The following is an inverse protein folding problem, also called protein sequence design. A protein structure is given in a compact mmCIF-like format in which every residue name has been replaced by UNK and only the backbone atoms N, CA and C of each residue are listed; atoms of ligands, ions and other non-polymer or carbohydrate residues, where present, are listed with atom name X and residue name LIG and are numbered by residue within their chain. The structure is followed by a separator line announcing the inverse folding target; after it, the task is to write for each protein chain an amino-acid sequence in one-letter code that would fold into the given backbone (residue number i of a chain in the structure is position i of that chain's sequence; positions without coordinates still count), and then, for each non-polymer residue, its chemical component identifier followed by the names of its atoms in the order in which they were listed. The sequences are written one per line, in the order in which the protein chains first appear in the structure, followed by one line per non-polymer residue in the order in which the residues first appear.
data_IF_131936476180
#
_entry.id   IF_131936476180
#
_cell.length_a   1.000
_cell.length_b   1.000
_cell.length_c   1.000
_cell.angle_alpha   90.00
_cell.angle_beta   90.00
_cell.angle_gamma   90.00
#
_symmetry.space_group_name_H-M   'P 1'
#
loop_
_entity.id
_entity.type
_entity.pdbx_description
1 polymer ?
#
# COMPACT_ATOMS: atom_id res chain seq x y z
N UNK A 1 -5.52 18.52 -10.48
CA UNK A 1 -5.09 17.22 -10.80
C UNK A 1 -6.88 16.19 -10.50
N UNK A 2 -7.48 16.99 -9.07
CA UNK A 2 -8.30 16.33 -8.77
C UNK A 2 -10.18 17.29 -8.64
N UNK A 3 -9.96 18.49 -9.14
CA UNK A 3 -10.72 19.37 -9.86
C UNK A 3 -10.88 18.92 -11.25
N UNK A 4 -9.98 18.69 -12.07
CA UNK A 4 -10.30 18.60 -13.62
C UNK A 4 -11.00 17.03 -13.27
N UNK A 5 -11.15 16.24 -12.29
CA UNK A 5 -12.14 15.34 -12.45
C UNK A 5 -13.18 15.24 -12.06
N UNK A 6 -14.06 16.38 -11.33
CA UNK A 6 -15.03 17.03 -10.56
C UNK A 6 -14.49 16.09 -8.99
N UNK A 7 -13.40 15.50 -8.87
CA UNK A 7 -13.43 15.14 -7.18
C UNK A 7 -13.00 16.23 -5.96
N UNK A 8 -13.40 16.27 -4.64
CA UNK A 8 -12.89 17.04 -4.11
C UNK A 8 -11.80 16.51 -3.66
N UNK A 9 -10.80 18.00 -3.35
CA UNK A 9 -9.30 17.55 -2.41
C UNK A 9 -9.39 18.15 -1.38
N UNK A 10 -10.14 18.01 -0.23
CA UNK A 10 -10.55 18.64 0.55
C UNK A 10 -11.15 17.06 1.53
N UNK A 11 -10.62 17.31 2.67
CA UNK A 11 -11.04 15.72 3.82
C UNK A 11 -12.39 16.18 3.88
N UNK A 12 -12.85 17.62 4.61
CA UNK A 12 -14.31 17.46 4.54
C UNK A 12 -14.97 17.15 3.51
N UNK A 13 -14.76 17.19 2.17
CA UNK A 13 -15.99 17.44 1.45
C UNK A 13 -15.86 15.54 0.78
N UNK A 14 -15.54 14.06 1.51
CA UNK A 14 -15.49 13.51 1.56
C UNK A 14 -16.16 12.51 2.49
N UNK A 15 -17.23 11.68 1.49
CA UNK A 15 -18.40 11.02 2.08
C UNK A 15 -17.80 9.66 3.09
N UNK A 16 -16.38 9.66 3.44
CA UNK A 16 -15.94 9.08 4.39
C UNK A 16 -15.12 9.71 4.43
N UNK A 17 -14.34 9.43 6.47
CA UNK A 17 -13.14 10.19 6.80
C UNK A 17 -12.30 9.10 6.09
N UNK A 18 -11.21 10.43 5.81
CA UNK A 18 -9.74 9.92 5.31
C UNK A 18 -8.78 10.10 6.49
N UNK A 19 -7.87 9.41 6.10
CA UNK A 19 -6.61 9.55 7.12
C UNK A 19 -5.46 9.19 6.41
N UNK A 20 -4.46 10.72 6.60
CA UNK A 20 -3.56 10.43 5.29
C UNK A 20 -2.23 10.77 6.12
N UNK A 21 -1.17 10.03 6.97
CA UNK A 21 -0.19 10.13 7.62
C UNK A 21 1.20 10.52 6.97
N UNK A 22 1.68 11.31 7.85
CA UNK A 22 3.52 11.90 7.25
C UNK A 22 4.02 11.74 8.65
N UNK A 23 4.96 12.13 8.74
CA UNK A 23 5.97 12.25 10.06
C UNK A 23 6.50 13.74 9.56
N UNK A 24 6.24 14.31 10.55
CA UNK A 24 6.92 15.70 10.77
C UNK A 24 8.80 15.49 11.05
N UNK A 25 9.69 16.07 10.19
CA UNK A 25 10.55 16.17 9.93
C UNK A 25 11.26 16.29 11.18
N UNK A 26 11.77 17.55 11.59
CA UNK A 26 12.00 17.88 13.01
C UNK A 26 11.68 16.98 14.41
N UNK A 27 10.53 17.08 14.09
CA UNK A 27 9.58 16.16 15.33
C UNK A 27 9.94 14.73 16.17
N UNK A 28 10.10 14.61 14.46
CA UNK A 28 9.56 12.64 14.04
C UNK A 28 8.24 12.44 14.14
N UNK A 29 7.28 13.07 15.07
CA UNK A 29 5.89 12.26 15.29
C UNK A 29 5.20 12.61 14.11
N UNK A 30 4.26 11.58 14.39
CA UNK A 30 3.22 11.25 13.13
C UNK A 30 2.24 12.57 13.09
N UNK A 31 1.87 13.09 11.42
CA UNK A 31 0.50 13.80 11.71
C UNK A 31 -0.64 13.18 11.01
N UNK A 32 -1.94 13.03 11.20
CA UNK A 32 -2.71 12.72 10.45
C UNK A 32 -3.47 13.86 10.01
N UNK A 33 -3.33 14.03 8.90
CA UNK A 33 -4.25 15.09 7.84
C UNK A 33 -5.18 15.00 7.71
N UNK A 34 -6.06 13.65 8.31
CA UNK A 34 -7.59 13.85 8.55
C UNK A 34 -8.30 14.53 9.83
N UNK A 35 -7.53 14.21 10.69
CA UNK A 35 -7.94 14.84 12.50
C UNK A 35 -8.15 16.11 11.96
N UNK A 36 -9.18 16.79 13.33
CA UNK A 36 -9.86 17.92 13.02
C UNK A 36 -9.09 19.14 13.75
N UNK A 37 -7.63 18.51 14.44
CA UNK A 37 -6.62 19.27 14.74
C UNK A 37 -5.28 19.39 13.86
N UNK A 38 -4.98 18.99 12.74
CA UNK A 38 -4.74 18.61 11.98
C UNK A 38 -3.95 19.88 11.10
N UNK A 39 -2.97 20.37 10.86
CA UNK A 39 -2.17 21.61 9.72
C UNK A 39 -3.30 21.44 8.46
N UNK A 40 -3.52 22.41 8.22
CA UNK A 40 -4.58 22.61 6.81
C UNK A 40 -3.21 22.25 5.83
N UNK A 41 -4.51 21.22 4.85
CA UNK A 41 -3.90 20.66 4.02
C UNK A 41 -4.86 19.78 3.29
N UNK A 42 -4.73 20.20 1.66
CA UNK A 42 -5.31 19.65 0.88
C UNK A 42 -4.82 18.34 0.93
N UNK A 43 -5.95 17.08 0.64
CA UNK A 43 -4.95 15.84 0.13
C UNK A 43 -4.58 15.47 -0.75
N UNK A 44 -4.38 16.08 -1.64
CA UNK A 44 -2.68 16.31 -3.10
C UNK A 44 -1.45 16.08 -2.23
N UNK A 45 -1.93 17.37 -1.33
CA UNK A 45 -0.49 17.69 -0.52
C UNK A 45 -0.44 17.05 1.00
N UNK A 46 -1.31 16.61 1.51
CA UNK A 46 -1.15 15.03 2.51
C UNK A 46 -0.55 14.01 1.73
N UNK A 47 -1.13 13.72 0.52
CA UNK A 47 -0.39 12.57 0.15
C UNK A 47 0.98 12.18 -0.30
N UNK A 48 1.16 13.71 -0.66
CA UNK A 48 2.58 14.30 -1.69
C UNK A 48 3.40 14.20 -0.39
N UNK A 49 3.26 14.66 1.07
CA UNK A 49 3.92 14.51 1.90
C UNK A 49 4.05 13.04 2.82
N UNK A 50 2.64 11.81 2.25
CA UNK A 50 2.52 10.34 3.06
C UNK A 50 3.51 9.74 2.15
N UNK A 51 3.72 9.82 0.87
CA UNK A 51 5.00 9.35 -0.07
C UNK A 51 6.20 9.95 -0.33
N UNK A 52 6.55 10.75 0.56
CA UNK A 52 7.96 11.42 0.26
C UNK A 52 8.85 10.50 1.08
N UNK A 53 9.54 9.79 0.44
CA UNK A 53 10.10 8.46 1.03
C UNK A 53 11.65 9.35 0.86
N UNK A 54 12.46 9.14 1.63
CA UNK A 54 13.75 9.70 2.01
C UNK A 54 14.65 9.15 1.33
N UNK A 55 15.36 9.95 0.11
CA UNK A 55 16.73 9.25 -0.27
C UNK A 55 15.68 9.29 -1.77
N UNK A 56 14.56 9.35 -2.05
CA UNK A 56 14.04 9.37 -3.53
C UNK A 56 13.54 10.75 -3.35
N UNK A 57 12.70 11.20 -2.43
CA UNK A 57 11.82 12.43 -2.55
C UNK A 57 12.21 13.70 -1.43
N UNK A 58 12.43 15.18 -2.03
CA UNK A 58 12.19 15.66 -1.16
C UNK A 58 10.99 15.80 -0.23
N UNK A 59 11.67 16.48 1.30
CA UNK A 59 10.67 16.37 2.52
C UNK A 59 9.51 17.48 1.68
N UNK A 60 8.03 17.34 2.13
CA UNK A 60 6.78 18.51 1.37
C UNK A 60 6.81 19.02 2.46
N UNK A 61 7.36 20.63 2.43
CA UNK A 61 6.72 21.76 3.21
C UNK A 61 5.08 21.87 3.58
N UNK A 62 4.64 22.13 4.36
CA UNK A 62 2.99 22.47 5.07
C UNK A 62 3.48 23.18 6.20
N UNK A 63 2.62 24.30 5.61
CA UNK A 63 2.80 25.83 7.03
C UNK A 63 3.65 26.04 6.67
N UNK A 64 4.67 25.83 7.90
CA UNK A 64 6.06 25.76 8.41
C UNK A 64 6.67 24.93 8.76
N UNK A 65 6.37 23.69 8.70
CA UNK A 65 6.85 22.53 8.89
C UNK A 65 7.45 21.59 7.81
N UNK A 66 7.89 20.76 7.63
CA UNK A 66 8.49 20.04 6.79
C UNK A 66 7.85 18.49 7.23
N UNK A 67 7.27 17.60 6.11
CA UNK A 67 7.04 16.28 6.25
C UNK A 67 7.95 15.13 5.52
N UNK A 68 8.07 13.83 5.97
CA UNK A 68 8.12 12.39 5.11
C UNK A 68 7.32 11.59 5.24
N UNK A 69 7.49 10.45 4.62
CA UNK A 69 7.09 9.31 4.21
C UNK A 69 6.56 8.90 5.95
N UNK A 70 4.84 8.33 5.68
CA UNK A 70 4.46 8.16 7.16
C UNK A 70 5.08 6.90 7.63
N UNK A 71 5.25 5.69 6.39
CA UNK A 71 6.26 4.41 6.87
C UNK A 71 7.16 4.68 7.65
N UNK A 72 8.18 5.88 7.74
CA UNK A 72 9.33 5.75 8.82
C UNK A 72 8.90 5.58 10.04
N UNK A 73 7.50 6.14 10.44
CA UNK A 73 7.52 5.48 12.21
C UNK A 73 6.88 4.89 12.22
N UNK A 74 6.03 4.69 11.94
CA UNK A 74 5.04 3.33 11.74
C UNK A 74 4.73 2.94 10.09
N UNK A 75 4.87 0.87 10.17
CA UNK A 75 4.69 0.18 8.76
C UNK A 75 2.90 0.69 8.26
N UNK A 76 2.02 0.29 9.79
CA UNK A 76 0.99 0.58 9.15
C UNK A 76 0.14 1.09 10.64
N UNK A 77 -0.62 2.42 10.48
CA UNK A 77 -0.97 3.12 11.21
C UNK A 77 -2.54 2.41 11.86
N UNK A 78 -2.18 0.99 12.31
CA UNK A 78 -3.48 0.40 12.87
C UNK A 78 -3.83 0.85 14.11
N UNK A 79 -3.30 1.83 14.97
CA UNK A 79 -3.93 2.11 16.30
C UNK A 79 -4.75 3.28 15.86
N UNK A 80 -4.47 3.96 14.63
CA UNK A 80 -5.01 5.22 14.59
C UNK A 80 -6.75 4.42 13.85
N UNK A 81 -7.15 3.15 13.14
CA UNK A 81 -8.05 3.05 13.42
C UNK A 81 -8.65 2.57 13.90
N UNK A 82 -8.17 1.76 15.33
CA UNK A 82 -8.64 1.62 16.74
C UNK A 82 -9.44 2.54 17.23
N UNK A 83 -8.37 3.88 17.49
CA UNK A 83 -8.91 5.26 18.37
C UNK A 83 -9.79 5.79 17.38
N UNK A 84 -10.12 5.42 15.98
CA UNK A 84 -11.02 5.82 15.49
C UNK A 84 -12.70 4.92 15.87
N UNK A 85 -12.26 3.96 16.40
CA UNK A 85 -13.52 3.45 16.86
C UNK A 85 -13.95 1.99 15.80
N UNK A 86 -12.86 1.93 15.17
CA UNK A 86 -13.07 0.42 14.33
C UNK A 86 -13.33 -0.71 14.85
N UNK A 87 -14.20 -1.29 15.03
CA UNK A 87 -14.13 -2.82 15.62
C UNK A 87 -13.39 -3.89 14.72
N UNK A 88 -13.64 -3.51 13.59
CA UNK A 88 -13.04 -4.56 12.34
C UNK A 88 -11.76 -3.72 11.35
N UNK A 89 -10.27 -3.87 11.29
CA UNK A 89 -9.32 -3.59 10.29
C UNK A 89 -8.90 -3.91 9.77
N UNK A 90 -9.33 -4.13 8.47
CA UNK A 90 -8.61 -4.55 7.08
C UNK A 90 -7.37 -3.94 6.51
N UNK A 91 -5.96 -4.79 7.27
CA UNK A 91 -4.82 -4.37 6.80
C UNK A 91 -3.75 -4.65 5.76
N UNK A 92 -3.61 -3.99 4.40
CA UNK A 92 -3.40 -4.44 3.27
C UNK A 92 -1.92 -4.15 3.50
N UNK A 93 -0.64 -5.17 3.64
CA UNK A 93 0.83 -5.35 3.64
C UNK A 93 1.56 -5.84 2.87
N UNK A 94 1.74 -4.96 1.67
CA UNK A 94 2.55 -5.42 0.52
C UNK A 94 3.71 -5.81 0.58
N UNK A 95 4.69 -5.08 1.44
CA UNK A 95 5.97 -5.11 2.27
C UNK A 95 6.22 -6.63 2.83
N UNK A 96 6.33 -7.52 2.36
CA UNK A 96 6.61 -8.45 2.59
C UNK A 96 8.31 -8.74 2.22
N UNK A 97 9.35 -9.96 3.13
CA UNK A 97 10.14 -10.24 2.88
C UNK A 97 10.17 -11.12 2.49
N UNK A 98 11.29 -11.82 1.54
CA UNK A 98 11.04 -13.61 0.76
C UNK A 98 11.40 -14.10 1.62
N UNK A 99 11.18 -15.41 1.60
CA UNK A 99 11.71 -16.82 2.28
C UNK A 99 12.47 -17.54 0.88
N UNK A 100 13.66 -16.85 0.93
CA UNK A 100 14.76 -18.36 -0.54
C UNK A 100 15.33 -19.18 0.19
N UNK A 101 14.78 -20.13 1.10
CA UNK A 101 15.30 -21.16 1.73
C UNK A 101 15.22 -22.32 0.78
N UNK A 102 14.21 -22.45 -0.09
CA UNK A 102 13.60 -23.05 -0.87
C UNK A 102 14.47 -23.13 -2.37
N UNK A 103 15.39 -21.90 -2.09
CA UNK A 103 16.01 -21.63 -3.86
C UNK A 103 15.53 -21.17 -4.90
N UNK A 104 14.23 -20.30 -4.12
CA UNK A 104 13.25 -19.69 -5.40
C UNK A 104 14.00 -19.20 -6.03
N UNK A 105 15.08 -18.36 -5.56
CA UNK A 105 15.77 -17.23 -6.94
C UNK A 105 16.73 -17.89 -7.30
N UNK A 106 17.40 -19.51 -7.45
CA UNK A 106 18.14 -20.63 -7.49
C UNK A 106 19.71 -19.99 -7.23
N UNK A 107 19.91 -18.73 -6.38
CA UNK A 107 21.36 -18.18 -5.61
C UNK A 107 20.50 -17.55 -4.67
N UNK A 108 21.79 -17.28 -3.38
CA UNK A 108 21.34 -16.37 -2.25
C UNK A 108 21.24 -14.77 -2.51
N UNK A 109 20.15 -13.95 -1.66
CA UNK A 109 19.92 -13.13 -2.35
C UNK A 109 21.04 -11.88 -2.26
N UNK A 110 22.28 -12.36 -1.96
CA UNK A 110 23.57 -11.56 -1.86
C UNK A 110 24.22 -12.00 -3.00
N UNK A 111 24.07 -12.44 -3.42
CA UNK A 111 24.88 -12.66 -5.13
C UNK A 111 23.75 -11.95 -6.29
N UNK A 112 22.48 -10.88 -5.93
CA UNK A 112 21.66 -10.32 -6.70
C UNK A 112 21.73 -9.28 -7.12
N UNK A 113 22.82 -9.02 -6.14
CA UNK A 113 23.40 -7.50 -6.20
C UNK A 113 23.06 -6.87 -4.83
N UNK A 114 23.28 -5.50 -5.07
CA UNK A 114 23.00 -4.51 -3.44
C UNK A 114 21.29 -4.26 -3.32
N UNK A 115 20.83 -4.20 -4.67
CA UNK A 115 19.24 -3.18 -4.24
C UNK A 115 18.75 -4.51 -4.39
N UNK A 116 18.94 -5.65 -4.14
CA UNK A 116 18.04 -7.04 -3.91
C UNK A 116 18.36 -6.80 -2.32
N UNK A 117 19.55 -6.93 -2.07
CA UNK A 117 20.13 -6.88 -0.84
C UNK A 117 19.56 -5.75 0.50
N UNK A 118 19.60 -5.13 -0.20
CA UNK A 118 19.06 -3.53 0.09
C UNK A 118 17.75 -2.88 0.22
N UNK A 119 16.94 -3.88 -0.56
CA UNK A 119 15.07 -4.10 -0.53
C UNK A 119 14.69 -5.47 0.20
N UNK A 120 15.24 -6.69 0.65
CA UNK A 120 15.56 -7.44 1.41
C UNK A 120 15.42 -7.09 2.64
N UNK A 121 16.27 -6.29 2.84
CA UNK A 121 16.28 -5.65 4.60
C UNK A 121 15.61 -4.54 4.89
N UNK A 122 15.03 -3.84 4.44
CA UNK A 122 14.17 -2.71 4.24
C UNK A 122 12.80 -3.50 4.60
N UNK A 123 12.83 -4.76 3.79
CA UNK A 123 11.14 -5.29 4.22
C UNK A 123 11.46 -6.63 5.46
N UNK A 124 12.74 -6.84 5.45
CA UNK A 124 13.04 -7.70 6.87
C UNK A 124 12.97 -6.72 8.26
N UNK A 125 12.91 -5.80 7.77
CA UNK A 125 12.81 -4.35 9.51
C UNK A 125 11.60 -3.68 9.10
N UNK A 126 10.87 -3.44 7.91
CA UNK A 126 9.56 -2.64 8.10
C UNK A 126 8.46 -3.60 8.28
N UNK A 127 8.42 -5.33 8.12
CA UNK A 127 7.49 -6.14 8.67
C UNK A 127 7.74 -6.52 9.89
N UNK A 128 9.26 -6.71 10.16
CA UNK A 128 9.23 -7.43 11.44
C UNK A 128 9.01 -5.98 12.93
N UNK A 129 9.02 -4.98 12.53
CA UNK A 129 8.89 -3.69 13.09
C UNK A 129 6.94 -4.05 12.88
N UNK A 130 6.43 -4.29 12.07
CA UNK A 130 4.92 -4.30 11.82
C UNK A 130 3.69 -5.48 12.99
N UNK A 131 4.81 -6.39 12.46
CA UNK A 131 4.14 -7.84 13.40
C UNK A 131 4.34 -7.46 14.54
N UNK A 132 5.41 -6.90 15.28
CA UNK A 132 5.62 -6.22 16.88
C UNK A 132 4.68 -5.64 17.30
N UNK A 133 4.56 -4.68 15.96
CA UNK A 133 3.01 -4.18 16.73
C UNK A 133 1.73 -4.24 16.63
N UNK A 134 1.27 -5.51 15.36
CA UNK A 134 0.21 -5.99 15.40
C UNK A 134 0.28 -7.17 16.61
N UNK A 135 0.78 -7.72 16.67
CA UNK A 135 1.00 -8.73 18.19
C UNK A 135 0.06 -7.85 19.63
N UNK A 136 0.95 -6.63 19.95
CA UNK A 136 0.91 -5.60 20.13
C UNK A 136 -1.11 -5.33 20.43
N UNK A 137 -0.81 -4.74 19.57
CA UNK A 137 -2.38 -4.41 19.09
C UNK A 137 -3.62 -5.46 19.05
N UNK A 138 -3.24 -6.68 18.80
CA UNK A 138 -4.28 -7.83 19.31
C UNK A 138 -4.26 -8.22 20.71
N UNK A 139 -3.26 -7.78 21.34
CA UNK A 139 -3.09 -8.30 22.85
C UNK A 139 -3.83 -7.08 24.02
N UNK A 140 -3.18 -5.86 23.52
CA UNK A 140 -4.18 -4.48 23.68
C UNK A 140 -5.78 -4.42 23.73
N UNK A 141 -6.45 -4.78 22.57
CA UNK A 141 -7.29 -4.28 22.27
C UNK A 141 -8.06 -5.90 21.29
N UNK A 142 -8.35 -6.99 22.03
CA UNK A 142 -8.93 -7.80 21.47
C UNK A 142 -10.19 -8.39 21.42
N UNK A 143 -10.83 -6.98 21.91
CA UNK A 143 -12.29 -6.46 21.16
C UNK A 143 -12.34 -6.33 19.34
N UNK A 144 -11.01 -5.46 19.12
CA UNK A 144 -11.04 -5.56 17.67
C UNK A 144 -10.33 -6.80 16.70
N UNK A 145 -11.15 -7.06 15.84
CA UNK A 145 -10.50 -8.25 14.71
C UNK A 145 -9.58 -7.32 14.04
N UNK A 146 -8.69 -7.73 13.76
CA UNK A 146 -7.71 -7.30 12.89
C UNK A 146 -7.09 -8.56 11.78
N UNK A 147 -7.77 -7.97 10.34
CA UNK A 147 -7.26 -9.22 9.22
C UNK A 147 -6.21 -7.88 8.44
N UNK A 148 -5.31 -9.10 8.69
CA UNK A 148 -3.84 -8.86 7.75
C UNK A 148 -4.00 -9.67 6.28
N UNK A 149 -4.04 -8.75 5.47
CA UNK A 149 -3.41 -9.14 3.77
C UNK A 149 -2.00 -8.77 3.72
N UNK A 150 -1.63 -10.20 3.27
CA UNK A 150 -0.02 -9.65 2.60
C UNK A 150 0.05 -11.12 1.14
N UNK A 151 1.14 -10.72 0.52
CA UNK A 151 1.16 -11.68 -0.35
C UNK A 151 2.08 -12.58 0.63
N UNK A 152 2.25 -14.20 -0.25
CA UNK A 152 3.43 -15.05 0.54
C UNK A 152 4.05 -14.47 0.52
N UNK A 153 5.75 -15.68 1.46
CA UNK A 153 6.63 -14.84 1.44
C UNK A 153 7.58 -15.87 0.23
N UNK A 154 6.68 -16.48 -0.50
CA UNK A 154 7.48 -17.27 -2.07
C UNK A 154 7.27 -16.61 -2.95
N UNK A 155 5.97 -15.25 -3.07
CA UNK A 155 5.87 -14.74 -4.01
C UNK A 155 6.73 -13.56 -4.55
N UNK A 156 7.70 -14.28 -5.47
CA UNK A 156 8.52 -13.68 -6.16
C UNK A 156 8.20 -12.45 -7.31
N UNK A 157 6.89 -12.52 -7.74
CA UNK A 157 6.22 -11.62 -8.30
C UNK A 157 6.02 -9.91 -7.68
N UNK A 158 5.72 -10.55 -6.22
CA UNK A 158 5.39 -8.58 -5.74
C UNK A 158 7.12 -8.57 -4.80
N UNK A 159 8.15 -9.49 -4.58
CA UNK A 159 8.85 -8.87 -4.61
C UNK A 159 9.91 -8.55 -5.34
N UNK A 160 10.20 -8.82 -6.72
CA UNK A 160 10.65 -8.98 -8.02
C UNK A 160 10.13 -7.44 -8.76
N UNK A 161 9.13 -7.14 -8.75
CA UNK A 161 8.73 -6.00 -9.54
C UNK A 161 9.20 -4.66 -8.99
N UNK A 162 9.67 -3.68 -9.19
CA UNK A 162 10.36 -2.31 -8.46
C UNK A 162 8.71 -1.41 -8.80
N UNK A 163 7.90 -1.34 -7.85
CA UNK A 163 6.74 -0.67 -7.47
C UNK A 163 6.78 0.61 -8.50
N UNK A 164 8.17 1.02 -8.59
CA UNK A 164 8.40 2.84 -9.04
C UNK A 164 8.29 2.74 -10.35
N UNK A 165 8.30 1.39 -11.14
CA UNK A 165 8.14 1.53 -12.56
C UNK A 165 7.05 1.34 -13.03
N UNK A 166 6.08 1.91 -13.52
CA UNK A 166 5.38 2.61 -14.22
C UNK A 166 4.27 0.78 -15.09
N UNK A 167 5.22 0.79 -15.84
CA UNK A 167 5.04 -0.64 -16.60
C UNK A 167 4.55 -1.99 -15.69
N UNK A 168 5.56 -1.77 -14.41
CA UNK A 168 4.89 -2.76 -13.86
C UNK A 168 3.71 -2.76 -12.26
N UNK A 169 2.93 -1.68 -12.32
CA UNK A 169 2.42 -1.35 -11.38
C UNK A 169 0.87 -2.02 -12.04
N UNK A 170 0.41 -2.20 -13.31
CA UNK A 170 -0.69 -3.10 -13.70
C UNK A 170 -0.31 -4.56 -13.75
N UNK A 171 0.71 -4.98 -13.72
CA UNK A 171 1.17 -6.72 -13.56
C UNK A 171 1.10 -6.96 -12.54
N UNK A 172 1.52 -5.82 -10.85
CA UNK A 172 1.26 -6.03 -9.86
C UNK A 172 -0.19 -5.71 -9.34
N UNK A 173 -0.85 -5.32 -9.57
CA UNK A 173 -2.09 -4.65 -9.29
C UNK A 173 -3.22 -6.01 -9.45
N UNK A 174 -2.61 -6.23 -11.04
CA UNK A 174 -3.31 -7.88 -11.62
C UNK A 174 -3.23 -9.08 -10.56
N UNK A 175 -1.90 -9.59 -10.45
CA UNK A 175 -1.61 -9.96 -9.44
C UNK A 175 -1.60 -10.46 -8.38
N UNK A 176 -1.58 -9.05 -7.26
CA UNK A 176 -2.39 -8.88 -5.82
C UNK A 176 -3.71 -8.83 -5.95
N UNK A 177 -4.68 -8.92 -6.99
CA UNK A 177 -5.89 -9.21 -6.99
C UNK A 177 -6.14 -10.31 -7.35
N UNK A 178 -5.63 -11.14 -8.05
CA UNK A 178 -5.83 -12.64 -8.17
C UNK A 178 -4.97 -13.46 -6.86
N UNK A 179 -4.04 -13.01 -6.33
CA UNK A 179 -3.45 -13.88 -5.37
C UNK A 179 -4.53 -13.57 -3.81
N UNK A 180 -5.15 -12.30 -3.74
CA UNK A 180 -6.18 -11.86 -2.92
C UNK A 180 -7.62 -12.91 -3.07
N UNK A 181 -7.78 -13.03 -4.22
CA UNK A 181 -9.14 -13.69 -4.70
C UNK A 181 -8.82 -15.40 -4.66
N UNK A 182 -7.62 -15.66 -4.42
CA UNK A 182 -6.80 -16.85 -4.10
C UNK A 182 -7.18 -17.13 -2.36
N UNK A 183 -6.89 -16.19 -2.15
CA UNK A 183 -6.19 -16.45 -0.22
C UNK A 183 -7.77 -16.56 0.38
N UNK A 184 -8.98 -15.58 -0.04
CA UNK A 184 -10.55 -15.40 -0.10
C UNK A 184 -10.86 -16.69 -0.38
N UNK A 185 -10.51 -17.65 -1.20
CA UNK A 185 -11.26 -18.84 -1.54
C UNK A 185 -10.38 -20.17 -0.89
N UNK A 186 -9.05 -20.06 -0.15
CA UNK A 186 -8.23 -21.04 0.24
C UNK A 186 -9.17 -21.28 1.85
N UNK A 187 -9.25 -19.86 2.40
CA UNK A 187 -9.57 -19.01 3.86
C UNK A 187 -11.41 -19.21 3.87
N UNK A 188 -12.07 -18.89 2.93
CA UNK A 188 -13.26 -18.93 2.70
C UNK A 188 -14.31 -19.02 4.19
N UNK A 189 -14.08 -20.26 4.90
CA UNK A 189 -14.85 -20.36 6.26
C UNK A 189 -14.12 -19.83 7.31
N UNK A 190 -12.75 -19.36 7.21
CA UNK A 190 -12.23 -18.59 8.63
C UNK A 190 -12.74 -16.94 7.95
N UNK A 191 -12.49 -16.30 6.88
CA UNK A 191 -12.83 -15.17 6.59
C UNK A 191 -14.57 -14.80 6.85
N UNK A 192 -15.14 -15.88 5.92
CA UNK A 192 -16.34 -15.44 6.54
C UNK A 192 -17.57 -15.87 7.77
N UNK A 193 -16.46 -16.50 8.77
CA UNK A 193 -17.09 -16.60 9.87
C UNK A 193 -16.38 -14.83 10.84
N UNK A 194 -15.46 -14.89 10.49
CA UNK A 194 -14.66 -13.25 10.97
C UNK A 194 -15.35 -12.06 10.37
N UNK A 195 -15.86 -12.01 9.38
CA UNK A 195 -16.75 -10.77 8.62
C UNK A 195 -18.05 -10.67 8.75
N UNK A 196 -19.03 -12.14 9.41
CA UNK A 196 -19.96 -12.12 9.24
C UNK A 196 -20.11 -11.77 10.93
N UNK A 197 -19.39 -11.59 11.69
CA UNK A 197 -19.37 -11.20 13.42
C UNK A 197 -20.00 -9.15 13.29
N UNK A 198 -19.18 -8.97 11.94
CA UNK A 198 -19.13 -7.22 12.08
C UNK A 198 -20.24 -7.27 10.68
N UNK A 199 -21.59 -8.29 10.50
CA UNK A 199 -22.37 -7.58 9.70
C UNK A 199 -22.10 -7.46 8.33
N UNK A 200 -20.71 -8.12 8.00
CA UNK A 200 -20.07 -8.44 6.31
C UNK A 200 -20.41 -9.16 5.91
N UNK A 201 -20.94 -9.67 4.36
CA UNK A 201 -21.51 -10.77 4.01
C UNK A 201 -20.34 -10.78 2.77
N UNK A 202 -19.34 -12.10 2.59
CA UNK A 202 -18.48 -12.20 2.26
C UNK A 202 -18.86 -12.96 0.30
N UNK A 203 -19.46 -12.15 -0.65
CA UNK A 203 -19.28 -13.09 -2.13
C UNK A 203 -18.48 -13.67 -2.08
N UNK A 204 -19.28 -14.86 -2.93
CA UNK A 204 -18.57 -15.89 -3.69
C UNK A 204 -16.99 -15.47 -4.42
N UNK A 205 -15.85 -15.74 -3.72
CA UNK A 205 -14.53 -15.25 -4.27
C UNK A 205 -14.36 -16.01 -5.88
N UNK A 206 -15.16 -16.96 -6.07
CA UNK A 206 -15.17 -17.96 -7.30
C UNK A 206 -15.98 -17.14 -8.46
N UNK A 207 -16.94 -16.54 -7.87
CA UNK A 207 -17.99 -15.56 -8.89
C UNK A 207 -17.21 -14.06 -9.30
N UNK A 208 -16.28 -13.51 -8.58
CA UNK A 208 -15.50 -12.70 -9.15
C UNK A 208 -13.99 -12.68 -10.34
N UNK A 209 -14.44 -11.45 -11.43
CA UNK A 209 -13.74 -11.80 -12.56
C UNK A 209 -12.49 -12.06 -12.45
N UNK A 210 -11.32 -12.81 -13.50
CA UNK A 210 -9.99 -13.14 -13.78
C UNK A 210 -8.89 -11.53 -13.44
N UNK A 211 -9.89 -10.50 -13.28
CA UNK A 211 -9.27 -9.39 -13.52
C UNK A 211 -10.22 -8.18 -12.65
N UNK A 212 -9.07 -7.45 -12.01
CA UNK A 212 -10.50 -6.30 -11.72
C UNK A 212 -11.02 -5.53 -12.69
N UNK A 213 -12.01 -5.01 -13.07
CA UNK A 213 -12.71 -4.49 -13.76
C UNK A 213 -11.92 -3.09 -13.88
N UNK A 214 -11.40 -2.61 -15.38
CA UNK A 214 -10.66 -1.43 -15.32
C UNK A 214 -11.68 -0.12 -14.49
N UNK A 215 -11.28 0.05 -13.91
CA UNK A 215 -11.66 1.39 -13.30
C UNK A 215 -12.67 2.77 -14.63
N UNK A 216 -13.71 2.67 -15.13
CA UNK A 216 -14.15 3.82 -15.83
C UNK A 216 -13.01 5.18 -15.78
N UNK A 217 -12.75 5.57 -14.70
CA UNK A 217 -11.89 6.61 -14.05
C UNK A 217 -10.57 7.40 -15.25
N UNK A 218 -10.23 6.66 -15.90
CA UNK A 218 -9.41 7.09 -16.93
C UNK A 218 -10.11 7.89 -18.03
N UNK A 219 -9.54 9.03 -17.91
CA UNK A 219 -10.03 10.17 -19.16
C UNK A 219 -9.21 10.16 -20.50
N UNK A 220 -9.44 10.30 -21.56
CA UNK A 220 -9.23 9.84 -22.87
C UNK A 220 -7.75 9.89 -23.14
N UNK A 221 -6.91 11.13 -22.28
CA UNK A 221 -6.03 11.85 -22.36
C UNK A 221 -4.70 11.35 -21.51
N UNK A 222 -5.08 10.42 -20.46
CA UNK A 222 -4.56 9.39 -19.26
C UNK A 222 -4.40 8.21 -20.10
N UNK A 223 -5.32 7.67 -20.62
CA UNK A 223 -5.01 6.22 -21.83
C UNK A 223 -4.22 6.84 -22.99
N UNK A 224 -4.48 8.02 -24.28
CA UNK A 224 -3.73 8.30 -24.74
C UNK A 224 -2.19 8.01 -24.11
N UNK A 225 -2.23 9.09 -23.34
CA UNK A 225 -0.71 9.07 -22.95
C UNK A 225 -0.06 7.83 -22.16
N UNK A 226 -0.69 7.24 -21.80
CA UNK A 226 0.09 5.79 -21.25
C UNK A 226 0.25 4.76 -22.70
N UNK A 227 -0.03 4.89 -23.08
CA UNK A 227 -0.23 3.99 -25.21
C UNK A 227 0.82 4.69 -25.28
N UNK A 228 1.16 6.29 -25.39
CA UNK A 228 2.03 6.81 -26.07
C UNK A 228 3.46 6.23 -25.26
N UNK A 229 3.47 6.39 -23.99
CA UNK A 229 4.29 6.27 -23.17
C UNK A 229 5.06 4.78 -23.01
N UNK A 230 3.89 3.80 -23.16
CA UNK A 230 4.01 2.21 -23.22
C UNK A 230 4.78 2.33 -24.66
N UNK A 231 4.20 2.77 -25.93
CA UNK A 231 4.86 2.94 -27.20
C UNK A 231 6.53 3.51 -27.31
N UNK A 232 6.66 4.40 -26.80
CA UNK A 232 8.07 5.16 -25.94
C UNK A 232 8.76 4.04 -25.61
N UNK A 233 8.85 3.47 -24.28
CA UNK A 233 9.13 2.74 -23.75
C UNK A 233 9.66 1.63 -24.21
N UNK A 234 8.63 0.85 -25.26
CA UNK A 234 9.32 -0.40 -25.87
C UNK A 234 9.96 0.17 -27.20
N UNK A 235 10.11 1.19 -27.81
CA UNK A 235 10.92 1.61 -28.71
C UNK A 235 12.46 1.81 -28.12
N UNK A 236 12.26 2.61 -27.42
CA UNK A 236 14.10 3.16 -26.75
C UNK A 236 14.46 1.23 -25.87
N UNK A 237 13.91 0.21 -25.83
CA UNK A 237 14.38 -0.94 -25.77
C UNK A 237 14.83 -1.76 -26.79
N UNK A 238 14.28 -1.07 -28.06
CA UNK A 238 14.61 -2.56 -28.72
C UNK A 238 15.84 -1.42 -29.90
N UNK A 239 16.22 -0.33 -29.51
CA UNK A 239 17.41 1.09 -29.86
C UNK A 239 18.53 0.07 -28.91
N UNK A 240 18.65 -0.43 -27.15
CA UNK A 240 19.07 -0.28 -26.21
C UNK A 240 20.05 -2.11 -26.31
N UNK A 241 19.40 -2.48 -27.33
CA UNK A 241 19.99 -4.50 -27.09
C UNK A 241 20.56 -4.69 -28.67
#
# INVERSE_FOLDING_TARGET
LFAARGKPNDFAALPRPLHVIAVDLDSGEAVDFGAEDAPAATISRAVQASTALPGLYRPVRIGSRDYVDGAVKKTAHINLAIRSGADLVLCINPIVPIDNRAGALSRNLSSKGVSYVLDQVLRIALHGRMQYGLERYRAEHPEVDILLLEPTRDDLRMFSYNIMRYDARRIVAAHAYRSTVQAFTSREAEYRRLLRRHGIGLRDPRALPALPEVSPYRSNVSRALSGTLDVLSSALRRKAG
#
